data_IF_662124211145
#
_entry.id   IF_662124211145
#
_cell.length_a   1.000
_cell.length_b   1.000
_cell.length_c   1.000
_cell.angle_alpha   90.00
_cell.angle_beta   90.00
_cell.angle_gamma   90.00
#
_symmetry.space_group_name_H-M   'P 1'
#
loop_
_entity.id
_entity.type
_entity.pdbx_description
1 polymer ?
#
# COMPACT_ATOMS: atom_id res chain seq x y z
N UNK A 1 31.63 -15.16 29.94
CA UNK A 1 30.50 -15.15 29.09
C UNK A 1 29.82 -14.05 29.09
N UNK A 2 29.54 -13.07 28.15
CA UNK A 2 28.96 -11.49 28.84
C UNK A 2 28.25 -11.61 27.42
N UNK A 3 26.68 -11.64 28.03
CA UNK A 3 25.77 -11.51 26.91
C UNK A 3 25.36 -10.47 27.30
N UNK A 4 25.17 -9.51 25.99
CA UNK A 4 24.45 -8.39 25.59
C UNK A 4 23.63 -8.31 25.23
N UNK A 5 22.01 -7.94 25.46
CA UNK A 5 20.93 -7.83 24.77
C UNK A 5 20.69 -6.26 24.38
N UNK A 6 20.87 -6.14 23.03
CA UNK A 6 20.56 -4.89 22.47
C UNK A 6 18.76 -4.60 22.12
N UNK A 7 18.10 -3.99 23.27
CA UNK A 7 16.58 -4.17 23.10
C UNK A 7 16.44 -2.73 22.00
N UNK A 8 16.12 -3.01 20.79
CA UNK A 8 16.10 -1.98 19.14
C UNK A 8 14.42 -1.90 19.60
N UNK A 9 13.84 -0.90 19.95
CA UNK A 9 12.52 -0.29 19.28
C UNK A 9 12.65 -0.03 18.06
N UNK A 10 11.82 0.02 17.34
CA UNK A 10 11.20 0.22 15.94
C UNK A 10 10.22 1.46 16.03
N UNK A 11 10.43 2.62 15.76
CA UNK A 11 9.51 3.55 15.39
C UNK A 11 8.33 3.76 13.96
N UNK A 12 7.44 2.83 14.06
CA UNK A 12 6.22 2.40 13.02
C UNK A 12 5.83 3.58 12.48
N UNK A 13 6.11 5.01 13.36
CA UNK A 13 5.25 6.02 13.07
C UNK A 13 5.74 6.29 11.07
N UNK A 14 7.07 6.67 11.26
CA UNK A 14 7.04 7.11 9.39
C UNK A 14 6.56 5.66 8.45
N UNK A 15 6.86 4.48 8.68
CA UNK A 15 5.79 3.63 7.94
C UNK A 15 4.93 3.41 7.74
N UNK A 16 3.68 3.68 8.72
CA UNK A 16 2.38 3.50 8.94
C UNK A 16 2.18 4.68 7.94
N UNK A 17 2.40 5.85 8.02
CA UNK A 17 2.41 7.20 7.17
C UNK A 17 2.12 6.86 5.80
N UNK A 18 3.81 6.07 5.40
CA UNK A 18 4.18 6.20 4.00
C UNK A 18 3.25 4.72 3.47
N UNK A 19 2.79 4.19 4.30
CA UNK A 19 1.26 3.01 4.01
C UNK A 19 0.08 3.96 4.11
N UNK A 20 -0.41 4.62 4.78
CA UNK A 20 -1.52 5.20 5.04
C UNK A 20 -1.94 6.38 4.38
N UNK A 21 -0.87 7.06 4.02
CA UNK A 21 -1.28 8.10 2.61
C UNK A 21 -1.53 7.40 1.25
N UNK A 22 -0.96 6.71 0.32
CA UNK A 22 -1.46 6.32 -0.68
C UNK A 22 -2.42 5.51 -0.59
N UNK A 23 -3.04 4.46 0.47
CA UNK A 23 -4.04 4.18 0.71
C UNK A 23 -5.35 5.17 0.96
N UNK A 24 -5.10 5.95 1.46
CA UNK A 24 -6.05 7.18 1.25
C UNK A 24 -6.38 7.94 -0.01
N UNK A 25 -5.48 7.87 -1.15
CA UNK A 25 -5.70 8.44 -2.06
C UNK A 25 -6.30 7.06 -2.98
N UNK A 26 -6.03 5.68 -3.30
CA UNK A 26 -6.71 4.93 -3.73
C UNK A 26 -8.11 4.48 -2.90
N UNK A 27 -8.40 4.84 -2.67
CA UNK A 27 -10.06 4.73 -1.77
C UNK A 27 -10.71 6.18 -2.07
N UNK A 28 -9.77 7.49 -2.18
CA UNK A 28 -10.66 8.59 -3.07
C UNK A 28 -10.75 8.47 -4.59
N UNK A 29 -9.62 7.61 -4.95
CA UNK A 29 -9.68 7.18 -6.42
C UNK A 29 -11.27 6.25 -6.63
N UNK A 30 -11.38 5.44 -5.88
CA UNK A 30 -12.65 4.78 -6.26
C UNK A 30 -13.87 5.06 -6.35
N UNK A 31 -13.60 6.62 -4.69
CA UNK A 31 -15.10 7.44 -5.11
C UNK A 31 -15.69 8.16 -5.95
N UNK A 32 -14.34 8.31 -6.88
CA UNK A 32 -14.08 9.17 -8.10
C UNK A 32 -14.73 8.43 -9.25
N UNK A 33 -14.63 6.90 -9.24
CA UNK A 33 -15.34 6.04 -10.45
C UNK A 33 -17.20 6.35 -10.40
N UNK A 34 -17.60 6.65 -9.20
CA UNK A 34 -19.13 6.75 -8.79
C UNK A 34 -19.47 7.98 -9.75
N UNK A 35 -18.34 9.05 -10.05
CA UNK A 35 -18.79 9.89 -10.16
C UNK A 35 -18.73 10.33 -11.38
N UNK A 36 -18.27 9.00 -12.48
CA UNK A 36 -18.37 8.88 -14.33
C UNK A 36 -19.21 7.89 -14.39
N UNK A 37 -19.69 8.92 -15.15
CA UNK A 37 -20.98 8.25 -16.09
C UNK A 37 -21.02 7.34 -16.71
N UNK A 38 -21.34 6.15 -16.59
CA UNK A 38 -21.57 4.51 -16.86
C UNK A 38 -21.60 4.44 -18.73
N UNK A 39 -22.01 5.63 -19.12
CA UNK A 39 -21.97 5.62 -20.85
C UNK A 39 -20.58 5.36 -21.81
N UNK A 40 -19.57 5.73 -21.07
CA UNK A 40 -17.96 5.72 -21.82
C UNK A 40 -17.27 4.75 -20.77
N UNK A 41 -16.73 3.85 -22.20
CA UNK A 41 -16.09 3.06 -22.29
C UNK A 41 -14.75 3.34 -20.87
N UNK A 42 -14.17 3.99 -21.05
CA UNK A 42 -13.51 4.87 -20.01
C UNK A 42 -13.39 4.49 -18.20
N UNK A 43 -14.56 4.40 -18.26
CA UNK A 43 -14.95 3.52 -16.60
C UNK A 43 -14.12 2.71 -16.75
N UNK A 44 -13.65 1.37 -17.57
CA UNK A 44 -13.00 0.35 -17.66
C UNK A 44 -11.79 0.64 -17.91
N UNK A 45 -11.14 1.48 -18.49
CA UNK A 45 -9.82 1.91 -18.67
C UNK A 45 -9.42 2.88 -16.99
N UNK A 46 -10.48 3.55 -16.50
CA UNK A 46 -10.14 4.06 -15.21
C UNK A 46 -9.72 2.63 -14.22
N UNK A 47 -10.64 1.42 -13.86
CA UNK A 47 -10.70 1.03 -12.90
C UNK A 47 -9.51 -0.27 -13.86
N UNK A 48 -8.87 -0.73 -14.55
CA UNK A 48 -7.46 -0.66 -15.12
C UNK A 48 -6.45 -0.24 -14.70
N UNK A 49 -6.28 1.04 -14.71
CA UNK A 49 -5.18 2.10 -14.32
C UNK A 49 -5.28 2.57 -12.54
N UNK A 50 -6.82 2.35 -12.06
CA UNK A 50 -6.03 2.38 -10.13
C UNK A 50 -6.07 0.59 -9.81
N UNK A 51 -6.62 -0.30 -10.68
CA UNK A 51 -6.01 -1.69 -10.62
C UNK A 51 -4.40 -1.49 -10.73
N UNK A 52 -3.80 -0.76 -11.63
CA UNK A 52 -2.26 -1.20 -11.86
C UNK A 52 -1.72 -0.52 -10.64
N UNK A 53 -2.37 0.84 -10.14
CA UNK A 53 -1.76 2.00 -9.55
C UNK A 53 -1.83 0.84 -8.03
N UNK A 54 -2.84 -0.16 -7.49
CA UNK A 54 -2.50 -0.77 -6.72
C UNK A 54 -1.73 -2.30 -6.34
N UNK A 55 -1.44 -2.72 -7.45
CA UNK A 55 -0.70 -3.47 -7.51
C UNK A 55 0.94 -2.60 -7.20
N UNK A 56 1.47 -1.90 -7.98
CA UNK A 56 2.66 -0.86 -8.00
C UNK A 56 2.82 -0.81 -6.69
N UNK A 57 1.96 -0.20 -5.58
CA UNK A 57 1.65 0.19 -4.29
C UNK A 57 1.83 -0.94 -3.54
N UNK A 58 1.33 -2.07 -3.74
CA UNK A 58 1.48 -3.52 -3.07
C UNK A 58 2.90 -3.63 -3.31
N UNK A 59 3.58 -3.81 -4.29
CA UNK A 59 4.51 -4.17 -4.79
C UNK A 59 5.98 -3.30 -3.64
N UNK A 60 5.51 -1.87 -3.96
CA UNK A 60 6.49 -1.08 -2.81
C UNK A 60 6.34 -1.56 -1.30
N UNK A 61 4.97 -1.98 -0.79
CA UNK A 61 4.97 -2.35 0.65
C UNK A 61 5.68 -3.42 1.11
N UNK A 62 5.55 -4.36 -0.22
CA UNK A 62 6.27 -5.72 -0.10
C UNK A 62 7.44 -5.27 -0.33
N UNK A 63 8.21 -5.05 -0.91
CA UNK A 63 9.38 -4.65 -0.86
C UNK A 63 9.94 -3.77 0.67
N UNK A 64 9.23 -2.79 1.50
CA UNK A 64 9.76 -1.94 2.19
C UNK A 64 9.37 -2.89 3.68
N UNK A 65 8.51 -3.71 3.77
CA UNK A 65 8.26 -5.03 4.59
C UNK A 65 9.19 -5.94 4.69
N UNK A 66 10.11 -6.14 5.93
CA UNK A 66 10.72 -7.30 5.53
C UNK A 66 10.03 -8.09 5.38
N UNK A 67 10.33 -9.23 4.35
CA UNK A 67 9.63 -10.44 3.85
C UNK A 67 9.85 -11.37 5.48
N UNK A 68 8.84 -11.69 6.48
CA UNK A 68 8.92 -12.55 7.40
C UNK A 68 7.97 -13.68 6.73
N UNK A 69 8.86 -14.15 5.95
CA UNK A 69 9.23 -15.80 5.82
C UNK A 69 9.95 -16.32 6.93
N UNK A 70 9.69 -16.35 7.97
CA UNK A 70 9.81 -17.47 8.71
C UNK A 70 8.45 -18.05 9.34
N UNK A 71 7.92 -18.67 8.40
CA UNK A 71 7.04 -19.83 9.21
C UNK A 71 7.40 -20.91 8.99
N UNK A 72 7.97 -21.86 9.95
CA UNK A 72 8.53 -23.42 10.41
C UNK A 72 8.47 -23.94 8.74
#
# INVERSE_FOLDING_TARGET
>A
MIIFEVNLKRKPTHVVINIITPLIVLITLNAWVFLLPERSGEKTGYAVSVFLSFMVFETIIQATLPVNSENV
#
